data_IF_453366917750
#
_entry.id   IF_453366917750
#
_cell.length_a   1.000
_cell.length_b   1.000
_cell.length_c   1.000
_cell.angle_alpha   90.00
_cell.angle_beta   90.00
_cell.angle_gamma   90.00
#
_symmetry.space_group_name_H-M   'P 1'
#
loop_
_entity.id
_entity.type
_entity.pdbx_description
1 polymer ?
#
# COMPACT_ATOMS: atom_id res chain seq x y z
N UNK A 1 34.54 -0.88 7.22
CA UNK A 1 34.16 -0.15 6.38
C UNK A 1 33.07 0.60 7.10
N UNK A 2 32.91 1.91 7.19
CA UNK A 2 31.91 2.68 7.91
C UNK A 2 30.85 2.73 6.80
N UNK A 3 29.60 3.35 7.26
CA UNK A 3 28.51 3.88 6.34
C UNK A 3 28.72 5.10 5.99
N UNK A 4 29.23 6.13 6.24
CA UNK A 4 30.02 7.59 6.28
C UNK A 4 30.99 7.81 5.30
N UNK A 5 31.87 6.31 5.27
CA UNK A 5 32.77 6.74 3.97
C UNK A 5 32.38 5.98 2.75
N UNK A 6 30.70 5.56 2.69
CA UNK A 6 30.14 5.39 1.22
C UNK A 6 29.81 6.12 0.60
N UNK A 7 30.29 6.73 -0.40
CA UNK A 7 29.58 7.36 -1.97
C UNK A 7 28.18 7.25 -2.49
N UNK A 8 27.23 7.13 -1.38
CA UNK A 8 25.95 7.06 -1.84
C UNK A 8 25.35 7.96 -3.27
N UNK A 9 24.39 7.35 -3.91
CA UNK A 9 23.92 8.17 -4.74
C UNK A 9 22.56 9.06 -3.63
N UNK A 10 22.60 10.25 -4.10
CA UNK A 10 21.49 11.21 -3.41
C UNK A 10 20.40 11.25 -4.52
N UNK A 11 19.09 10.50 -4.19
CA UNK A 11 18.33 10.94 -5.04
C UNK A 11 17.70 12.51 -4.70
N UNK A 12 17.12 13.04 -5.87
CA UNK A 12 16.80 14.52 -5.78
C UNK A 12 15.63 14.56 -6.64
N UNK A 13 14.25 14.57 -5.37
CA UNK A 13 12.66 14.67 -6.01
C UNK A 13 12.30 16.44 -6.33
N UNK A 14 11.44 16.21 -7.48
CA UNK A 14 10.47 17.27 -7.57
C UNK A 14 10.44 18.08 -6.85
N UNK A 15 10.15 19.22 -6.82
CA UNK A 15 9.72 20.03 -5.59
C UNK A 15 8.49 20.19 -5.57
N UNK A 16 7.71 19.87 -6.55
CA UNK A 16 6.15 19.44 -6.19
C UNK A 16 5.82 18.13 -5.65
N UNK A 17 6.73 17.51 -5.00
CA UNK A 17 6.24 15.69 -4.95
C UNK A 17 5.27 16.06 -4.11
N UNK A 18 5.97 16.77 -2.85
CA UNK A 18 4.62 16.95 -1.93
C UNK A 18 2.96 17.16 -1.72
N UNK A 19 2.66 18.41 -2.78
CA UNK A 19 1.60 18.33 -3.50
C UNK A 19 1.08 17.52 -4.76
N UNK A 20 2.20 17.19 -5.16
CA UNK A 20 1.38 15.90 -6.15
C UNK A 20 1.46 14.64 -5.11
N UNK A 21 1.46 13.90 -4.24
CA UNK A 21 1.30 12.87 -3.44
C UNK A 21 0.54 13.28 -2.74
N UNK A 22 0.39 14.48 -2.37
CA UNK A 22 -1.61 14.92 -1.72
C UNK A 22 -2.42 14.70 -2.46
N UNK A 23 -2.08 14.91 -3.53
CA UNK A 23 -3.08 15.48 -4.62
C UNK A 23 -3.75 13.44 -5.03
N UNK A 24 -2.58 13.05 -5.23
CA UNK A 24 -2.79 11.13 -5.66
C UNK A 24 -3.32 10.86 -4.31
N UNK A 25 -3.01 10.81 -3.03
CA UNK A 25 -3.58 10.55 -1.81
C UNK A 25 -5.42 11.27 -1.98
N UNK A 26 -5.66 12.27 -2.05
CA UNK A 26 -6.79 12.81 -1.72
C UNK A 26 -7.83 12.58 -3.48
N UNK A 27 -7.40 11.89 -4.37
CA UNK A 27 -7.98 11.71 -5.31
C UNK A 27 -8.77 9.84 -5.02
N UNK A 28 -8.01 9.11 -4.41
CA UNK A 28 -8.24 7.45 -3.72
C UNK A 28 -8.92 7.69 -3.04
N UNK A 29 -9.00 8.60 -1.84
CA UNK A 29 -9.83 8.40 -0.88
C UNK A 29 -10.98 8.96 -1.06
N UNK A 30 -11.20 10.50 -2.18
CA UNK A 30 -12.32 10.90 -2.60
C UNK A 30 -13.56 9.94 -3.78
N UNK A 31 -12.61 8.70 -3.99
CA UNK A 31 -13.09 7.52 -4.85
C UNK A 31 -13.87 6.68 -4.23
N UNK A 32 -13.03 6.31 -2.78
CA UNK A 32 -13.40 5.37 -1.94
C UNK A 32 -14.73 5.72 -1.10
N UNK A 33 -14.67 7.41 -0.75
CA UNK A 33 -15.69 8.18 -0.13
C UNK A 33 -17.04 8.00 -0.98
N UNK A 34 -16.71 8.35 -2.25
CA UNK A 34 -18.21 7.82 -3.16
C UNK A 34 -18.91 6.40 -3.19
N UNK A 35 -18.14 5.80 -3.23
CA UNK A 35 -18.18 4.04 -2.84
C UNK A 35 -18.84 3.35 -1.53
N UNK A 36 -18.70 4.31 -0.68
CA UNK A 36 -19.39 4.16 0.84
C UNK A 36 -20.20 5.24 0.50
N UNK A 37 -20.81 6.26 0.17
CA UNK A 37 -21.84 7.18 0.10
C UNK A 37 -22.66 6.48 -1.05
N UNK A 38 -22.80 5.41 -1.77
CA UNK A 38 -23.49 4.95 -2.47
C UNK A 38 -23.86 3.85 -2.23
N UNK A 39 -23.65 3.34 -0.98
CA UNK A 39 -23.65 1.74 -0.82
C UNK A 39 -23.01 0.71 -1.46
N UNK A 40 -21.76 0.96 -2.35
CA UNK A 40 -21.23 0.37 -3.17
C UNK A 40 -19.90 0.01 -2.31
N UNK A 41 -19.82 -0.44 -1.01
CA UNK A 41 -18.75 -0.81 0.03
C UNK A 41 -18.50 -2.40 0.46
N UNK A 42 -19.35 -3.38 -0.35
CA UNK A 42 -19.76 -4.74 -0.02
C UNK A 42 -19.26 -5.98 -1.37
N UNK A 43 -18.77 -7.08 -0.76
CA UNK A 43 -17.88 -8.00 -1.82
C UNK A 43 -19.42 -8.90 -1.15
N UNK A 44 -20.09 -9.13 -1.78
CA UNK A 44 -20.96 -10.10 -2.00
C UNK A 44 -20.76 -11.77 -2.40
N UNK A 45 -20.25 -13.01 -1.21
CA UNK A 45 -19.54 -14.26 -1.67
C UNK A 45 -21.34 -14.87 -1.54
N UNK A 46 -21.29 -15.16 -2.82
CA UNK A 46 -22.40 -16.18 -3.41
C UNK A 46 -22.03 -17.59 -3.25
N UNK A 47 -22.41 -18.35 -2.61
CA UNK A 47 -22.14 -19.77 -2.76
C UNK A 47 -23.56 -21.04 -2.18
N UNK A 48 -23.08 -22.35 -2.80
CA UNK A 48 -24.17 -23.36 -3.05
C UNK A 48 -23.86 -23.85 -1.92
N UNK A 49 -23.67 -23.16 -0.63
CA UNK A 49 -23.64 -23.92 1.12
C UNK A 49 -24.76 -23.63 1.94
N UNK A 50 -25.69 -24.41 2.37
CA UNK A 50 -26.82 -24.01 2.71
C UNK A 50 -26.88 -22.61 3.98
N UNK A 51 -25.88 -23.42 4.72
CA UNK A 51 -25.22 -22.52 5.66
C UNK A 51 -24.05 -20.95 5.45
N UNK A 52 -23.43 -21.26 4.18
CA UNK A 52 -22.77 -20.42 3.95
C UNK A 52 -21.19 -20.80 4.33
N UNK A 53 -20.09 -19.55 3.99
CA UNK A 53 -18.95 -19.96 4.67
C UNK A 53 -19.14 -19.69 6.16
N UNK A 54 -18.23 -20.66 7.35
CA UNK A 54 -17.97 -19.87 8.17
C UNK A 54 -17.21 -18.62 8.36
N UNK A 55 -17.56 -17.69 8.85
CA UNK A 55 -16.94 -16.13 9.12
C UNK A 55 -15.61 -16.10 9.16
N UNK A 56 -14.89 -16.46 9.58
CA UNK A 56 -13.34 -16.94 9.94
C UNK A 56 -12.97 -17.90 8.93
N UNK A 57 -13.43 -18.20 7.61
CA UNK A 57 -12.79 -18.83 6.62
C UNK A 57 -13.00 -17.13 5.16
N UNK A 58 -14.01 -16.71 5.87
CA UNK A 58 -14.46 -15.47 4.86
C UNK A 58 -12.69 -14.50 5.38
N UNK A 59 -12.67 -14.04 6.43
CA UNK A 59 -11.59 -13.72 7.27
C UNK A 59 -10.12 -13.99 6.62
N UNK A 60 -10.07 -15.53 6.16
CA UNK A 60 -8.86 -15.79 5.59
C UNK A 60 -8.65 -15.96 4.05
N UNK A 61 -9.81 -14.98 3.23
CA UNK A 61 -9.72 -14.81 1.90
C UNK A 61 -9.78 -13.32 1.71
N UNK A 62 -9.63 -12.15 2.93
CA UNK A 62 -10.11 -10.68 2.87
C UNK A 62 -9.53 -10.08 2.02
N UNK A 63 -7.94 -10.60 2.70
CA UNK A 63 -6.68 -9.53 1.46
C UNK A 63 -6.55 -9.98 0.38
N UNK A 64 -6.64 -10.73 -0.08
CA UNK A 64 -6.76 -10.87 -1.56
C UNK A 64 -8.45 -10.67 -2.23
N UNK A 65 -9.74 -10.14 -1.37
CA UNK A 65 -10.98 -9.88 -1.77
C UNK A 65 -10.65 -8.39 -1.76
N UNK A 66 -10.31 -7.91 -1.08
CA UNK A 66 -10.35 -6.40 -0.92
C UNK A 66 -9.21 -5.94 -1.74
N UNK A 67 -8.05 -6.22 -2.21
CA UNK A 67 -7.34 -5.93 -3.36
C UNK A 67 -8.30 -6.09 -4.70
N UNK A 68 -8.79 -7.38 -4.39
CA UNK A 68 -9.44 -7.27 -6.00
C UNK A 68 -10.55 -6.19 -6.06
N UNK A 69 -11.43 -6.16 -5.18
CA UNK A 69 -12.63 -4.52 -4.93
C UNK A 69 -11.97 -3.85 -5.40
N UNK A 70 -10.30 -3.57 -4.82
CA UNK A 70 -10.38 -1.72 -4.93
C UNK A 70 -9.50 -1.40 -6.28
N UNK A 71 -9.14 -2.68 -6.75
CA UNK A 71 -8.66 -3.04 -8.21
C UNK A 71 -10.01 -2.59 -8.89
N UNK A 72 -11.22 -3.35 -9.14
CA UNK A 72 -12.29 -2.84 -9.72
C UNK A 72 -13.00 -1.89 -9.46
N UNK A 73 -13.16 -1.30 -8.50
CA UNK A 73 -13.41 0.35 -8.01
C UNK A 73 -12.78 1.06 -8.81
N UNK A 74 -11.18 0.91 -9.05
CA UNK A 74 -10.64 2.31 -9.86
C UNK A 74 -10.69 1.95 -11.71
N UNK A 75 -10.91 0.61 -11.50
CA UNK A 75 -11.16 0.04 -12.94
C UNK A 75 -12.29 0.55 -13.42
N UNK A 76 -13.63 0.54 -12.89
CA UNK A 76 -14.22 0.86 -13.43
C UNK A 76 -14.73 2.53 -13.27
N UNK A 77 -13.78 3.39 -12.99
CA UNK A 77 -13.50 4.78 -13.23
C UNK A 77 -12.96 5.32 -14.16
N UNK A 78 -11.82 4.70 -14.64
CA UNK A 78 -11.11 4.63 -15.81
C UNK A 78 -11.98 4.78 -16.75
N UNK A 79 -12.76 4.13 -16.91
CA UNK A 79 -13.76 3.87 -18.16
C UNK A 79 -14.52 4.83 -18.24
N UNK A 80 -14.79 5.73 -17.51
CA UNK A 80 -15.57 7.17 -17.49
C UNK A 80 -14.58 8.25 -18.23
N UNK A 81 -14.40 8.68 -19.31
CA UNK A 81 -13.42 9.40 -19.63
C UNK A 81 -13.38 11.24 -18.59
N UNK A 82 -14.76 11.50 -18.33
CA UNK A 82 -14.98 12.69 -17.83
C UNK A 82 -15.21 12.32 -16.16
N UNK A 83 -14.64 11.78 -15.72
CA UNK A 83 -14.35 11.51 -14.24
C UNK A 83 -13.60 12.65 -13.34
N UNK A 84 -14.35 12.66 -12.38
CA UNK A 84 -14.21 14.09 -11.83
C UNK A 84 -12.64 13.56 -11.02
N UNK A 85 -12.14 12.65 -11.01
CA UNK A 85 -11.27 12.75 -10.21
C UNK A 85 -9.55 12.62 -11.15
N UNK A 86 -9.85 12.92 -12.56
CA UNK A 86 -8.81 13.16 -13.23
C UNK A 86 -7.88 11.36 -13.29
N UNK A 87 -8.61 10.31 -12.97
CA UNK A 87 -8.17 8.79 -13.25
C UNK A 87 -8.23 8.47 -14.40
N UNK A 88 -6.91 8.71 -15.19
CA UNK A 88 -6.72 8.25 -16.47
C UNK A 88 -5.99 6.83 -16.47
N UNK A 89 -5.78 5.87 -16.32
CA UNK A 89 -5.00 4.67 -15.91
C UNK A 89 -4.89 3.67 -14.61
N UNK A 90 -5.55 2.52 -15.28
CA UNK A 90 -5.64 1.54 -13.85
C UNK A 90 -4.92 0.51 -14.17
N UNK A 91 -3.86 -0.04 -13.53
CA UNK A 91 -3.19 -1.43 -14.36
C UNK A 91 -2.92 -1.99 -12.72
N UNK A 92 -3.80 -3.47 -12.47
CA UNK A 92 -3.44 -4.40 -12.01
C UNK A 92 -1.96 -4.98 -11.93
N UNK A 93 -1.08 -4.98 -10.83
CA UNK A 93 0.40 -5.37 -10.78
C UNK A 93 -0.01 -7.23 -10.90
N UNK A 94 1.29 -7.69 -11.48
CA UNK A 94 1.46 -9.51 -11.20
C UNK A 94 1.87 -9.65 -10.03
N UNK A 95 2.12 -10.79 -9.41
CA UNK A 95 2.53 -11.62 -8.32
C UNK A 95 3.86 -11.18 -8.41
N UNK A 96 3.96 -10.74 -7.32
CA UNK A 96 5.74 -9.78 -7.32
C UNK A 96 5.66 -8.53 -7.60
N UNK A 97 4.84 -7.98 -8.11
CA UNK A 97 4.41 -6.43 -8.41
C UNK A 97 5.39 -5.71 -7.19
N UNK A 98 5.50 -4.19 -7.43
CA UNK A 98 6.15 -3.66 -6.52
C UNK A 98 5.04 -2.64 -5.79
N UNK A 99 4.14 -2.63 -6.23
CA UNK A 99 2.13 -2.49 -5.04
C UNK A 99 1.80 -3.73 -6.43
N UNK A 100 0.25 -3.30 -5.52
CA UNK A 100 -1.22 -3.84 -5.96
C UNK A 100 -1.35 -3.33 -7.19
N UNK A 101 -1.39 -2.18 -7.40
CA UNK A 101 -2.32 -1.36 -8.46
C UNK A 101 -1.20 -0.28 -8.87
N UNK A 102 -1.29 0.07 -9.96
CA UNK A 102 -0.99 1.43 -10.39
C UNK A 102 -1.96 2.14 -10.67
N UNK A 103 -1.55 3.37 -10.18
CA UNK A 103 -2.63 4.50 -10.79
C UNK A 103 -2.26 5.56 -11.57
N UNK A 104 -2.91 5.82 -12.33
CA UNK A 104 -2.10 7.46 -13.22
C UNK A 104 -3.11 8.36 -13.13
N UNK A 105 -2.82 9.92 -13.09
CA UNK A 105 -4.00 10.78 -12.63
C UNK A 105 -3.19 12.25 -13.08
N UNK A 106 -4.28 12.74 -13.59
CA UNK A 106 -3.66 13.80 -14.85
C UNK A 106 -3.73 15.48 -13.80
N UNK A 107 -2.93 15.62 -13.48
CA UNK A 107 -2.98 16.87 -12.88
C UNK A 107 -2.35 18.27 -13.76
N UNK A 108 -3.06 18.68 -14.57
CA UNK A 108 -2.54 19.96 -15.37
C UNK A 108 -2.01 18.67 -16.65
N UNK A 109 -0.85 19.66 -16.92
CA UNK A 109 0.30 19.30 -17.87
C UNK A 109 1.12 17.74 -17.93
N UNK A 110 0.78 17.58 -16.11
CA UNK A 110 1.99 16.78 -15.69
C UNK A 110 0.89 15.21 -15.62
N UNK A 111 1.56 13.77 -15.63
CA UNK A 111 0.85 12.32 -15.03
C UNK A 111 1.48 12.17 -13.96
N UNK A 112 0.59 11.80 -12.96
CA UNK A 112 1.20 11.29 -12.07
C UNK A 112 1.04 9.88 -11.75
N UNK A 113 1.87 9.24 -10.93
CA UNK A 113 1.87 7.61 -10.55
C UNK A 113 1.73 7.10 -9.43
N UNK A 114 0.51 6.66 -8.82
CA UNK A 114 0.57 6.22 -7.31
C UNK A 114 0.27 4.54 -7.56
N UNK A 115 1.77 3.94 -6.82
CA UNK A 115 2.08 2.56 -7.15
C UNK A 115 1.34 2.32 -5.33
N UNK A 116 -0.11 1.42 -5.24
CA UNK A 116 -0.95 1.24 -4.45
C UNK A 116 -0.64 -0.08 -4.22
N UNK A 117 -0.15 -0.09 -2.75
CA UNK A 117 -0.15 -1.44 -1.94
C UNK A 117 -1.42 -1.55 -1.11
N UNK A 118 -2.44 -2.34 -1.12
CA UNK A 118 -3.63 -2.58 -0.06
C UNK A 118 -3.39 -3.37 0.47
N UNK A 119 -4.00 -3.43 1.79
CA UNK A 119 -3.87 -3.45 2.92
C UNK A 119 -5.47 -3.97 3.77
N UNK A 120 -5.64 -5.05 3.50
CA UNK A 120 -7.28 -5.02 4.51
C UNK A 120 -6.79 -5.52 5.80
N UNK A 121 -7.62 -4.62 7.04
CA UNK A 121 -7.73 -4.92 8.60
C UNK A 121 -9.09 -5.59 8.42
N UNK A 122 -9.16 -6.13 9.41
CA UNK A 122 -10.66 -7.30 10.35
C UNK A 122 -10.64 -6.40 11.60
N UNK A 123 -12.04 -6.04 11.56
CA UNK A 123 -12.99 -5.35 12.53
C UNK A 123 -12.60 -5.99 13.99
N UNK A 124 -13.19 -7.33 13.67
CA UNK A 124 -13.49 -8.18 14.19
C UNK A 124 -12.59 -8.98 15.14
N UNK A 125 -11.41 -8.83 14.43
CA UNK A 125 -10.35 -9.87 14.53
C UNK A 125 -8.92 -8.73 15.75
N UNK A 126 -8.84 -8.97 17.22
CA UNK A 126 -8.05 -8.50 17.67
C UNK A 126 -6.55 -8.27 17.17
N UNK A 127 -5.57 -7.11 17.28
CA UNK A 127 -4.38 -7.18 16.67
C UNK A 127 -4.64 -7.37 14.79
N UNK A 128 -5.75 -6.97 14.31
CA UNK A 128 -5.27 -7.05 12.32
C UNK A 128 -5.42 -6.05 12.53
N UNK A 129 -3.90 -5.67 11.60
CA UNK A 129 -3.70 -4.50 11.25
C UNK A 129 -1.98 -4.17 11.78
N UNK A 130 -1.95 -4.71 12.54
CA UNK A 130 -0.43 -4.63 13.42
C UNK A 130 0.49 -5.36 12.59
N UNK A 131 1.81 -4.99 12.48
CA UNK A 131 3.05 -5.14 12.02
C UNK A 131 2.81 -5.82 10.47
N UNK A 132 2.44 -5.50 9.46
CA UNK A 132 2.17 -6.39 8.48
C UNK A 132 3.59 -5.35 7.52
N UNK A 133 3.74 -6.55 6.65
CA UNK A 133 5.00 -6.29 5.79
C UNK A 133 4.49 -6.05 4.60
N UNK A 134 5.11 -4.50 4.32
CA UNK A 134 4.67 -3.93 2.90
C UNK A 134 5.97 -4.21 1.80
N UNK A 135 6.79 -4.11 2.01
CA UNK A 135 7.78 -4.56 0.63
C UNK A 135 9.29 -4.24 1.32
N UNK A 136 10.13 -5.39 0.68
CA UNK A 136 11.28 -5.55 0.85
C UNK A 136 12.44 -4.31 0.87
N UNK A 137 13.38 -4.38 1.94
CA UNK A 137 13.93 -3.11 1.72
C UNK A 137 14.63 -2.89 0.48
N UNK A 138 15.67 -3.92 0.10
CA UNK A 138 16.51 -3.25 -1.13
C UNK A 138 15.64 -2.51 -2.47
N UNK A 139 14.18 -3.51 -2.37
CA UNK A 139 13.03 -3.23 -3.49
C UNK A 139 12.90 -1.46 -3.76
N UNK A 140 12.11 -1.81 -2.30
CA UNK A 140 11.71 0.09 -2.07
C UNK A 140 12.84 1.27 -1.91
N UNK A 141 14.10 0.98 -1.62
CA UNK A 141 15.20 1.66 -1.64
C UNK A 141 15.74 2.13 -2.61
N UNK A 142 15.99 1.46 -3.72
CA UNK A 142 16.09 1.17 -5.05
C UNK A 142 15.35 1.53 -6.07
N UNK A 143 13.56 1.34 -5.99
CA UNK A 143 12.83 2.54 -6.32
C UNK A 143 12.87 3.96 -6.32
N UNK A 144 13.23 4.42 -4.50
CA UNK A 144 13.69 6.07 -4.35
C UNK A 144 15.14 6.15 -4.79
N UNK A 145 16.19 5.67 -5.72
CA UNK A 145 17.22 6.02 -6.00
C UNK A 145 16.91 5.91 -7.50
N UNK A 146 16.27 4.94 -7.75
CA UNK A 146 15.73 5.13 -9.63
C UNK A 146 14.75 6.24 -9.62
N UNK A 147 13.79 6.80 -9.37
CA UNK A 147 12.89 7.69 -9.06
C UNK A 147 13.15 8.62 -8.22
N UNK A 148 13.16 9.61 -7.80
CA UNK A 148 13.39 10.10 -6.82
C UNK A 148 11.65 10.79 -6.64
N UNK A 149 11.18 11.02 -7.65
CA UNK A 149 9.29 11.30 -6.88
C UNK A 149 8.80 9.72 -7.75
N UNK A 150 9.11 8.74 -6.82
CA UNK A 150 8.25 7.36 -6.77
C UNK A 150 7.24 7.12 -5.94
N UNK A 151 6.02 7.32 -6.18
CA UNK A 151 5.12 7.67 -5.09
C UNK A 151 4.59 5.99 -4.59
N UNK A 152 4.57 5.51 -3.12
CA UNK A 152 4.62 4.04 -2.66
C UNK A 152 3.25 4.38 -2.11
N UNK A 153 2.24 4.01 -2.27
CA UNK A 153 0.59 4.62 -1.55
C UNK A 153 0.28 3.59 -0.68
N UNK A 154 0.02 3.64 0.25
CA UNK A 154 -0.48 2.37 1.00
C UNK A 154 -2.15 2.59 1.25
N UNK A 155 -2.82 1.89 0.76
CA UNK A 155 -4.14 1.93 1.02
C UNK A 155 -4.77 1.04 2.25
N UNK A 156 -4.87 1.24 3.53
CA UNK A 156 -5.39 0.16 4.03
C UNK A 156 -6.75 0.14 4.46
N UNK A 157 -7.93 -0.72 4.02
CA UNK A 157 -9.01 -0.90 3.99
C UNK A 157 -9.64 -1.67 5.33
N UNK A 158 -10.24 -1.17 6.19
CA UNK A 158 -10.72 -2.06 7.31
C UNK A 158 -11.68 -2.75 6.66
N UNK A 159 -12.47 -3.58 7.25
CA UNK A 159 -13.69 -4.51 6.72
C UNK A 159 -14.22 -4.95 8.14
N UNK A 160 -15.86 -5.73 7.74
CA UNK A 160 -16.12 -6.32 8.72
C UNK A 160 -17.10 -7.57 8.13
N UNK A 161 -17.06 -8.52 8.44
CA UNK A 161 -17.51 -9.64 7.51
C UNK A 161 -18.62 -10.19 8.40
N UNK A 162 -19.92 -10.37 8.02
CA UNK A 162 -21.36 -11.11 8.14
C UNK A 162 -22.01 -12.06 7.50
N UNK A 163 -22.79 -12.68 7.89
CA UNK A 163 -23.65 -13.58 6.57
C UNK A 163 -25.18 -13.03 6.50
N UNK A 164 -25.68 -13.05 5.34
CA UNK A 164 -26.99 -12.63 4.94
C UNK A 164 -27.80 -13.83 4.29
N UNK A 165 -29.06 -13.96 4.53
CA UNK A 165 -29.95 -14.76 4.05
C UNK A 165 -30.09 -13.99 2.60
N UNK A 166 -29.69 -14.75 1.39
CA UNK A 166 -30.78 -14.67 0.25
C UNK A 166 -31.80 -14.92 -0.33
N UNK A 167 -32.73 -13.68 -0.01
CA UNK A 167 -34.07 -13.83 -0.44
C UNK A 167 -34.57 -14.55 -1.86
N UNK A 168 -33.73 -14.52 -2.77
CA UNK A 168 -33.71 -14.86 -4.18
C UNK A 168 -33.69 -16.94 -4.23
N UNK A 169 -32.29 -17.13 -3.97
CA UNK A 169 -32.00 -18.46 -3.36
C UNK A 169 -32.56 -19.36 -2.17
N UNK A 170 -32.34 -18.61 -1.23
CA UNK A 170 -32.76 -18.92 0.57
C UNK A 170 -31.72 -19.60 0.97
N UNK A 171 -30.39 -19.40 0.05
CA UNK A 171 -29.21 -19.48 0.87
C UNK A 171 -28.40 -18.80 1.51
N UNK A 172 -27.31 -18.86 2.71
CA UNK A 172 -26.62 -17.93 2.85
C UNK A 172 -25.45 -17.16 2.34
N UNK A 173 -25.16 -16.25 1.72
CA UNK A 173 -24.39 -15.07 1.33
C UNK A 173 -23.23 -14.59 2.40
N UNK A 174 -21.71 -15.19 2.66
CA UNK A 174 -21.05 -13.93 3.06
C UNK A 174 -20.56 -12.45 2.67
N UNK A 175 -20.64 -11.68 3.36
CA UNK A 175 -21.18 -10.70 3.00
C UNK A 175 -19.32 -9.42 4.12
N UNK A 176 -18.60 -9.32 2.97
CA UNK A 176 -17.59 -7.94 3.18
C UNK A 176 -17.54 -6.91 2.93
N UNK A 177 -18.08 -6.33 4.24
CA UNK A 177 -18.16 -4.94 4.05
C UNK A 177 -17.19 -3.58 4.49
N UNK A 178 -16.42 -2.52 3.34
CA UNK A 178 -15.80 -1.99 4.28
C UNK A 178 -16.10 -0.79 5.04
N UNK A 179 -15.98 -1.05 6.18
CA UNK A 179 -15.99 -0.03 7.32
C UNK A 179 -15.02 0.73 7.58
N UNK A 180 -14.15 0.80 7.00
CA UNK A 180 -12.92 2.40 6.88
C UNK A 180 -11.98 2.36 6.06
N UNK A 181 -11.29 3.11 5.97
CA UNK A 181 -10.36 3.08 5.40
C UNK A 181 -9.11 4.69 5.40
N UNK A 182 -8.23 4.00 4.94
CA UNK A 182 -6.92 4.70 4.84
C UNK A 182 -5.59 5.14 3.82
N UNK A 183 -5.57 6.07 3.62
CA UNK A 183 -4.32 6.57 2.10
C UNK A 183 -3.37 7.02 2.95
N UNK A 184 -2.27 6.72 2.21
CA UNK A 184 -0.63 7.28 2.69
C UNK A 184 0.36 7.35 1.81
N UNK A 185 1.11 7.95 1.86
CA UNK A 185 2.49 7.69 1.24
C UNK A 185 3.59 7.27 2.14
N UNK A 186 4.06 6.14 1.98
CA UNK A 186 5.09 5.58 2.49
C UNK A 186 6.18 6.37 3.31
N UNK A 187 6.61 7.13 1.92
CA UNK A 187 7.70 8.35 2.53
C UNK A 187 7.12 8.97 3.44
N UNK A 188 5.77 9.44 3.70
CA UNK A 188 5.90 10.26 4.68
C UNK A 188 5.15 9.99 6.24
N UNK A 189 5.10 8.60 6.46
CA UNK A 189 4.64 7.65 7.59
C UNK A 189 5.93 8.54 7.93
N UNK A 190 5.62 8.53 9.91
CA UNK A 190 6.54 8.61 10.85
C UNK A 190 7.35 7.45 10.87
N UNK A 191 8.73 8.13 11.43
CA UNK A 191 9.90 7.21 11.66
C UNK A 191 9.80 6.48 13.05
N UNK A 192 8.74 6.62 14.09
CA UNK A 192 8.13 5.50 15.03
C UNK A 192 7.35 4.61 14.28
N UNK A 193 6.86 4.67 13.20
CA UNK A 193 5.55 4.02 12.86
C UNK A 193 5.93 2.93 11.73
N UNK A 194 7.62 3.21 11.16
CA UNK A 194 8.25 2.43 10.31
C UNK A 194 9.26 1.72 11.29
N UNK A 195 9.39 0.38 11.02
CA UNK A 195 10.00 -0.26 11.47
C UNK A 195 10.24 -1.66 10.22
N UNK A 196 11.52 -2.16 10.75
CA UNK A 196 12.36 -3.02 9.77
C UNK A 196 12.25 -4.28 10.43
N UNK A 197 11.76 -5.50 9.62
CA UNK A 197 11.91 -7.16 9.51
C UNK A 197 12.94 -7.49 9.59
N UNK A 198 14.18 -7.81 9.80
CA UNK A 198 15.20 -9.16 8.99
C UNK A 198 14.58 -10.27 8.81
N UNK A 199 13.84 -10.55 8.88
CA UNK A 199 13.74 -12.36 9.17
C UNK A 199 13.32 -12.75 7.17
N UNK A 200 13.44 -12.06 6.46
CA UNK A 200 13.78 -12.85 5.58
C UNK A 200 14.23 -12.07 4.09
N UNK A 201 15.04 -12.63 3.06
CA UNK A 201 15.52 -12.05 2.11
C UNK A 201 16.64 -10.76 2.70
N UNK A 202 16.54 -9.83 2.30
CA UNK A 202 16.87 -8.68 2.67
C UNK A 202 16.34 -7.76 3.91
N UNK A 203 15.23 -8.60 4.53
CA UNK A 203 14.42 -7.97 5.46
C UNK A 203 13.14 -7.18 4.70
N UNK A 204 11.93 -6.69 5.00
CA UNK A 204 11.20 -6.31 4.99
C UNK A 204 10.46 -4.85 5.68
N UNK A 205 10.17 -3.73 5.19
CA UNK A 205 9.20 -2.96 5.96
C UNK A 205 8.01 -3.06 6.45
N UNK A 206 7.91 -2.56 7.64
CA UNK A 206 6.87 -2.50 8.46
C UNK A 206 6.18 -1.75 8.77
N UNK A 207 4.87 -1.82 8.52
CA UNK A 207 4.02 -0.24 9.71
C UNK A 207 3.27 -0.72 11.01
N UNK A 208 3.92 -0.58 11.98
CA UNK A 208 3.64 -0.89 13.38
C UNK A 208 2.38 -1.17 13.36
N UNK A 209 1.31 -0.10 12.89
CA UNK A 209 -0.44 -0.19 12.87
C UNK A 209 -0.58 0.25 11.55
N UNK A 210 -0.87 -0.50 10.43
CA UNK A 210 -1.27 -0.36 9.13
C UNK A 210 -2.27 1.08 8.87
N UNK A 211 -3.36 1.42 10.10
CA UNK A 211 -4.36 1.67 9.71
C UNK A 211 -4.21 3.46 10.48
N UNK A 212 -3.08 3.56 11.46
CA UNK A 212 -3.24 4.46 12.49
C UNK A 212 -1.83 4.82 12.66
N UNK A 213 -1.31 5.75 11.63
CA UNK A 213 0.07 6.32 11.49
C UNK A 213 0.02 7.65 11.81
N UNK A 214 1.01 8.32 12.14
CA UNK A 214 1.57 9.33 12.19
C UNK A 214 2.03 9.81 10.89
N UNK A 215 1.73 11.46 10.46
CA UNK A 215 2.66 11.95 9.56
C UNK A 215 4.01 12.47 9.49
N UNK A 216 4.86 12.74 9.10
CA UNK A 216 6.03 13.16 9.13
C UNK A 216 6.91 13.87 7.53
N UNK A 217 6.98 14.81 7.06
CA UNK A 217 7.13 15.44 6.00
C UNK A 217 8.72 15.04 5.88
N UNK A 218 9.04 14.47 4.93
CA UNK A 218 10.77 13.94 4.75
C UNK A 218 10.95 13.91 2.83
N UNK A 219 12.25 14.50 2.23
CA UNK A 219 12.96 14.49 1.23
C UNK A 219 12.82 13.07 0.90
N UNK A 220 12.92 12.73 -0.20
CA UNK A 220 13.34 11.10 -1.03
C UNK A 220 14.53 10.60 -0.70
N UNK A 221 15.37 11.48 -0.33
CA UNK A 221 17.07 11.43 0.39
C UNK A 221 16.97 10.86 1.88
N UNK A 222 15.99 11.45 2.64
CA UNK A 222 15.95 11.39 4.43
C UNK A 222 15.06 10.08 4.32
N UNK A 223 14.17 9.58 3.71
CA UNK A 223 13.93 8.58 3.40
C UNK A 223 14.72 7.32 3.43
N UNK A 224 15.69 7.43 2.09
CA UNK A 224 16.48 6.43 1.88
C UNK A 224 17.71 6.38 3.16
N UNK A 225 17.61 7.67 3.61
CA UNK A 225 18.66 7.42 4.77
C UNK A 225 18.30 6.68 6.43
N UNK A 226 16.44 7.07 6.00
CA UNK A 226 15.85 6.35 7.05
C UNK A 226 16.14 5.15 7.13
N UNK A 227 15.84 4.72 5.69
CA UNK A 227 15.11 2.92 5.42
C UNK A 227 17.19 2.25 5.79
N UNK A 228 18.05 2.76 5.22
CA UNK A 228 19.58 2.45 5.35
C UNK A 228 19.44 2.05 7.43
N UNK A 229 19.59 3.69 7.65
CA UNK A 229 19.42 3.42 9.42
C UNK A 229 19.05 2.55 10.05
N UNK A 230 17.48 1.93 9.65
CA UNK A 230 16.58 0.76 10.18
C UNK A 230 17.36 -0.64 10.03
N UNK A 231 17.55 -0.65 8.39
CA UNK A 231 18.40 -1.82 8.23
C UNK A 231 19.74 -2.37 8.93
N UNK A 232 20.68 -1.03 9.37
CA UNK A 232 21.80 -1.34 9.86
C UNK A 232 21.93 -1.52 11.47
N UNK A 233 20.87 -0.43 11.91
CA UNK A 233 20.43 -0.76 13.33
C UNK A 233 19.50 -2.15 13.60
N UNK A 234 19.36 -3.09 12.75
CA UNK A 234 19.09 -4.44 12.99
C UNK A 234 20.06 -5.05 13.54
N UNK A 235 19.39 -6.41 14.57
CA UNK A 235 20.61 -7.41 14.76
C UNK A 235 21.13 -8.64 14.03
N UNK A 236 20.78 -8.60 12.76
CA UNK A 236 20.83 -9.32 12.22
C UNK A 236 21.52 -8.93 10.60
N UNK A 237 21.80 -7.56 10.66
CA UNK A 237 22.48 -7.06 9.40
C UNK A 237 23.82 -6.46 9.31
N UNK A 238 25.01 -6.13 8.76
CA UNK A 238 25.49 -6.24 9.01
C UNK A 238 26.02 -4.24 7.63
N UNK A 239 27.23 -3.96 8.20
CA UNK A 239 27.78 -3.11 7.09
C UNK A 239 28.16 -3.47 5.73
N UNK A 240 28.53 -5.15 5.83
CA UNK A 240 28.90 -5.86 4.58
C UNK A 240 28.08 -6.29 3.67
N UNK A 241 26.66 -6.78 5.23
CA UNK A 241 25.64 -6.57 3.92
C UNK A 241 25.03 -5.52 3.26
N UNK A 242 24.80 -4.29 4.02
CA UNK A 242 24.55 -3.33 3.64
C UNK A 242 25.33 -2.98 1.66
N UNK A 243 26.65 -2.90 2.39
CA UNK A 243 27.81 -2.63 0.83
C UNK A 243 27.33 -3.52 -0.07
N UNK A 244 27.27 -5.09 -0.09
CA UNK A 244 26.63 -6.23 -0.86
C UNK A 244 25.17 -5.47 -1.76
N UNK A 245 24.60 -5.11 -0.90
CA UNK A 245 22.93 -4.98 -1.47
C UNK A 245 23.22 -3.23 -2.32
N UNK A 246 24.28 -2.68 -1.87
CA UNK A 246 23.87 -1.24 -2.18
C UNK A 246 25.28 -1.25 -3.61
N UNK A 247 26.09 -2.28 -3.71
CA UNK A 247 26.64 -2.46 -5.35
C UNK A 247 25.84 -3.25 -6.11
N UNK A 248 25.27 -4.28 -5.16
CA UNK A 248 24.50 -4.88 -6.30
C UNK A 248 23.56 -4.18 -7.22
N UNK A 249 22.81 -2.97 -6.44
CA UNK A 249 21.60 -2.79 -7.16
C UNK A 249 22.02 -1.31 -7.21
N UNK A 250 22.77 -0.84 -7.39
CA UNK A 250 23.73 0.64 -7.86
C UNK A 250 23.53 1.42 -7.00
N UNK A 251 23.75 1.56 -5.88
CA UNK A 251 23.41 2.43 -4.89
C UNK A 251 24.70 3.77 -4.38
N UNK A 252 25.70 2.94 -5.31
CA UNK A 252 27.12 3.66 -4.66
C UNK A 252 27.84 3.84 -6.42
N UNK A 253 27.97 5.18 -5.82
CA UNK A 253 28.41 6.15 -7.15
C UNK A 253 30.00 5.87 -7.63
#
# INVERSE_FOLDING_TARGET
MRYEDLLLKQPLESATYKEDSEFVITQVRKILDRQKETGDDKIIINQNLKMGLPLENINKIAGPMMEAWADEVFAGIRDNMDNDYHLINVEAQERLGMADIILQFRKGNTVLTGNVDVKATADDIPNSGKGPNITSFSRIRTAYVRDPDFMFVILSIKHKVYVQKNAGTGLMDGIMEVSDYNVYDLKFISDADINYNPALGTGQIQIKDIHYVSYQYRTTWEMCQLLDYKYLHSSRRTIEDFYREASKNGWIK
#
